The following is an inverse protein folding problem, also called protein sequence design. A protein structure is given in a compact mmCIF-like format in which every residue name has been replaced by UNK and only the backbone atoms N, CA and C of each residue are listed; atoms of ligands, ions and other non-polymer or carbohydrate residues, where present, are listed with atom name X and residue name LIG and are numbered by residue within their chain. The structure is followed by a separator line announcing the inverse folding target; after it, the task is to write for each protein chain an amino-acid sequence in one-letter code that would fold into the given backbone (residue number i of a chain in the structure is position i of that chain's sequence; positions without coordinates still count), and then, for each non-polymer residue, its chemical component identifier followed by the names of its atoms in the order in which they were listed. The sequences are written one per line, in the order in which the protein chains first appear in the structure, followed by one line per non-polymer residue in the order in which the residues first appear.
data_IF_414759296680
#
_entry.id   IF_414759296680
#
_cell.length_a   1.000
_cell.length_b   1.000
_cell.length_c   1.000
_cell.angle_alpha   90.00
_cell.angle_beta   90.00
_cell.angle_gamma   90.00
#
_symmetry.space_group_name_H-M   'P 1'
#
loop_
_entity.id
_entity.type
_entity.pdbx_description
1 polymer ?
#
# COMPACT_ATOMS: atom_id res chain seq x y z
N UNK A 1 -1.27 -28.41 12.84
CA UNK A 1 -1.69 -27.16 12.72
C UNK A 1 -0.65 -26.47 12.12
N UNK A 2 -1.30 -25.61 10.71
CA UNK A 2 -0.01 -24.40 10.16
C UNK A 2 -0.31 -23.31 10.54
N UNK A 3 1.20 -22.44 11.35
CA UNK A 3 0.71 -20.96 11.53
C UNK A 3 0.63 -20.36 10.33
N UNK A 4 0.08 -19.01 10.09
CA UNK A 4 0.07 -18.34 9.40
C UNK A 4 0.01 -16.70 10.04
N UNK A 5 1.02 -16.18 9.39
CA UNK A 5 1.33 -14.74 9.85
C UNK A 5 1.06 -13.46 8.72
N UNK A 6 0.37 -12.30 9.00
CA UNK A 6 0.52 -11.37 8.51
C UNK A 6 2.18 -10.99 7.96
N UNK A 7 1.95 -10.51 6.77
CA UNK A 7 3.07 -9.95 5.82
C UNK A 7 3.51 -8.39 6.47
N UNK A 8 2.67 -7.54 7.11
CA UNK A 8 3.04 -6.40 7.67
C UNK A 8 3.91 -6.29 8.73
N UNK A 9 2.64 -6.66 10.00
CA UNK A 9 2.60 -6.73 11.37
C UNK A 9 3.83 -7.78 11.88
N UNK A 10 3.53 -9.03 11.32
CA UNK A 10 4.21 -10.40 11.55
C UNK A 10 3.34 -10.81 12.81
N UNK A 11 2.01 -10.86 13.55
CA UNK A 11 1.04 -11.04 14.01
C UNK A 11 0.56 -12.05 13.60
N UNK A 12 0.43 -13.79 14.24
CA UNK A 12 0.26 -14.69 13.70
C UNK A 12 -1.79 -14.61 14.19
N UNK A 13 -2.03 -15.44 13.02
CA UNK A 13 -3.65 -15.38 12.88
C UNK A 13 -4.31 -16.67 13.00
N UNK A 14 -5.65 -16.78 13.08
CA UNK A 14 -5.99 -18.04 13.57
C UNK A 14 -6.12 -19.01 11.90
N UNK A 15 -5.88 -18.59 10.84
CA UNK A 15 -6.31 -19.21 9.55
C UNK A 15 -6.16 -18.49 8.49
N UNK A 16 -5.89 -18.89 7.11
CA UNK A 16 -5.46 -18.05 6.27
C UNK A 16 -6.75 -17.13 5.65
N UNK A 17 -8.08 -17.88 6.16
CA UNK A 17 -9.26 -16.69 5.82
C UNK A 17 -9.55 -15.14 6.42
N UNK A 18 -8.56 -15.13 7.52
CA UNK A 18 -8.34 -14.19 8.25
C UNK A 18 -7.35 -13.28 7.40
N UNK A 19 -6.56 -13.50 6.27
CA UNK A 19 -5.90 -12.35 6.03
C UNK A 19 -6.46 -11.97 4.60
N UNK A 20 -6.22 -10.88 4.24
CA UNK A 20 -6.99 -10.40 3.39
C UNK A 20 -5.84 -9.73 2.26
N UNK A 21 -5.93 -10.77 0.93
CA UNK A 21 -4.96 -9.99 -0.03
C UNK A 21 -4.81 -9.10 -0.72
N UNK A 22 -4.11 -8.23 -0.30
CA UNK A 22 -3.53 -6.65 -1.12
C UNK A 22 -2.64 -7.06 -2.16
N UNK A 23 -2.86 -6.02 -3.34
CA UNK A 23 -1.82 -6.39 -4.66
C UNK A 23 -2.15 -4.60 -4.78
N UNK A 24 -0.61 -3.92 -5.91
CA UNK A 24 -0.12 -3.40 -6.20
C UNK A 24 0.41 -3.23 -7.49
N UNK A 25 -0.60 -3.27 -8.33
CA UNK A 25 0.13 -3.14 -10.10
C UNK A 25 0.44 -1.58 -10.18
N UNK A 26 1.84 -1.80 -10.93
CA UNK A 26 2.11 -0.69 -11.58
C UNK A 26 2.28 0.01 -13.17
N UNK A 27 2.28 0.43 -13.62
CA UNK A 27 2.79 0.76 -14.90
C UNK A 27 3.34 1.94 -14.93
N UNK A 28 4.73 2.12 -15.96
CA UNK A 28 5.37 2.97 -16.35
C UNK A 28 5.14 2.93 -17.41
N UNK A 29 4.92 4.37 -18.29
CA UNK A 29 4.79 5.09 -19.60
C UNK A 29 5.67 5.97 -19.76
N UNK A 30 6.64 5.72 -21.04
CA UNK A 30 6.66 5.11 -21.84
C UNK A 30 6.92 3.93 -22.11
N UNK A 31 8.28 3.45 -20.88
CA UNK A 31 8.34 2.27 -21.12
C UNK A 31 8.01 0.98 -20.97
N UNK A 32 6.49 1.01 -20.68
CA UNK A 32 5.73 -0.34 -20.64
C UNK A 32 6.30 -1.23 -19.29
N UNK A 33 6.88 -0.70 -18.71
CA UNK A 33 7.37 -1.63 -17.45
C UNK A 33 6.17 -2.25 -16.72
N UNK A 34 5.66 -2.92 -16.75
CA UNK A 34 4.68 -3.09 -15.74
C UNK A 34 5.43 -4.12 -14.61
N UNK A 35 5.16 -4.05 -13.16
CA UNK A 35 5.56 -4.49 -12.25
C UNK A 35 4.12 -4.51 -11.06
N UNK A 36 3.88 -5.95 -10.11
CA UNK A 36 2.88 -5.74 -9.47
C UNK A 36 3.33 -6.32 -8.17
N UNK A 37 2.81 -6.02 -6.70
CA UNK A 37 3.29 -6.32 -5.44
C UNK A 37 2.02 -6.99 -4.57
N UNK A 38 2.35 -7.95 -4.29
CA UNK A 38 1.28 -8.70 -3.55
C UNK A 38 1.91 -9.29 -2.11
N UNK A 39 0.65 -8.95 -1.07
CA UNK A 39 0.86 -9.18 0.20
C UNK A 39 -0.66 -9.63 0.85
N UNK A 40 -0.61 -10.90 2.03
CA UNK A 40 -1.46 -10.81 2.45
C UNK A 40 -1.18 -10.32 4.45
N UNK A 41 -1.86 -9.82 4.61
CA UNK A 41 -2.27 -8.80 5.77
C UNK A 41 -3.62 -8.80 6.58
N UNK A 42 -3.78 -8.83 7.65
CA UNK A 42 -4.42 -8.58 8.40
C UNK A 42 -5.63 -7.45 8.39
N UNK A 43 -6.77 -7.59 8.76
CA UNK A 43 -7.76 -6.58 8.50
C UNK A 43 -7.54 -5.01 8.95
N UNK A 44 -6.60 -5.02 10.37
CA UNK A 44 -6.20 -4.14 11.07
C UNK A 44 -5.18 -3.21 9.87
N UNK A 45 -3.92 -4.32 9.39
CA UNK A 45 -2.92 -3.83 8.77
C UNK A 45 -3.88 -3.60 6.85
N UNK A 46 -4.95 -3.99 6.64
CA UNK A 46 -4.77 -3.72 5.62
C UNK A 46 -6.23 -2.47 5.70
N UNK A 47 -6.87 -1.89 6.62
CA UNK A 47 -7.35 -0.27 6.61
C UNK A 47 -6.59 0.36 7.20
N UNK A 48 -5.27 0.49 7.73
CA UNK A 48 -4.48 1.53 7.51
C UNK A 48 -3.66 1.56 6.36
N UNK A 49 -3.20 0.58 5.77
CA UNK A 49 -2.89 1.23 4.72
C UNK A 49 -3.06 1.80 3.45
N UNK A 50 -4.89 1.29 3.36
CA UNK A 50 -5.88 1.87 2.16
C UNK A 50 -5.87 3.68 2.53
N UNK A 51 -5.76 3.66 3.98
CA UNK A 51 -6.20 5.03 4.31
C UNK A 51 -4.55 6.04 3.92
N UNK A 52 -3.77 5.30 4.08
CA UNK A 52 -2.16 5.57 4.07
C UNK A 52 -2.23 5.91 2.87
N UNK A 53 -1.86 4.72 1.37
CA UNK A 53 -2.26 5.22 -0.05
C UNK A 53 -3.45 6.21 -0.33
N UNK A 54 -4.43 6.29 0.29
CA UNK A 54 -5.34 7.17 -0.50
C UNK A 54 -5.31 8.67 0.47
N UNK A 55 -3.97 9.00 1.25
CA UNK A 55 -3.97 10.35 2.02
C UNK A 55 -2.97 10.76 0.57
N UNK A 56 -1.68 9.71 0.34
CA UNK A 56 -1.13 10.30 -0.64
C UNK A 56 -1.38 10.51 -1.92
N UNK A 57 -2.45 9.49 -2.21
CA UNK A 57 -3.09 9.91 -3.93
C UNK A 57 -3.59 11.15 -4.05
N UNK A 58 -4.05 11.76 -3.07
CA UNK A 58 -5.18 12.77 -3.16
C UNK A 58 -4.57 13.94 -2.67
N UNK A 59 -3.24 13.83 -2.30
CA UNK A 59 -2.74 15.47 -1.54
C UNK A 59 -2.62 15.72 -3.13
N UNK A 60 -3.08 17.28 -3.45
CA UNK A 60 -2.44 18.29 -3.88
C UNK A 60 -0.88 18.42 -3.79
N UNK A 61 -0.23 18.67 -5.15
CA UNK A 61 0.82 18.80 -5.36
C UNK A 61 1.07 20.31 -4.23
N UNK A 62 2.07 20.16 -2.72
CA UNK A 62 2.62 21.04 -2.75
C UNK A 62 3.68 21.93 -3.52
N UNK A 63 2.68 23.49 -3.59
CA UNK A 63 3.24 24.30 -4.25
C UNK A 63 3.74 25.02 -3.21
N UNK A 64 5.27 24.65 -3.59
CA UNK A 64 6.52 25.50 -2.98
C UNK A 64 6.55 26.80 -4.03
N UNK A 65 5.80 27.39 -2.65
CA UNK A 65 6.01 28.87 -3.08
C UNK A 65 7.30 29.57 -3.67
N UNK A 66 7.22 29.51 -5.20
CA UNK A 66 8.35 30.63 -5.71
C UNK A 66 8.31 31.87 -5.04
N UNK A 67 8.40 32.22 -4.29
CA UNK A 67 8.86 33.96 -3.75
C UNK A 67 10.58 34.05 -4.07
N UNK A 68 10.83 35.30 -3.68
CA UNK A 68 10.85 36.43 -4.55
C UNK A 68 11.21 37.23 -5.93
N UNK A 69 10.24 37.34 -6.59
CA UNK A 69 11.26 38.19 -7.92
C UNK A 69 11.27 39.58 -7.51
N UNK A 70 12.42 39.57 -7.47
CA UNK A 70 12.84 41.46 -7.10
C UNK A 70 12.35 42.70 -7.42
#
# INVERSE_FOLDING_TARGET
MVKVYCDRCNTEVENLDALLQFSIEVTEQPNRTAWSWHAEVCQDCFVTMKDDIAARITQPPEDKKRGPRK
#
